data_IF_539112162174
#
_entry.id   IF_539112162174
#
_cell.length_a   1.000
_cell.length_b   1.000
_cell.length_c   1.000
_cell.angle_alpha   90.00
_cell.angle_beta   90.00
_cell.angle_gamma   90.00
#
_symmetry.space_group_name_H-M   'P 1'
#
loop_
_entity.id
_entity.type
_entity.pdbx_description
1 polymer ?
#
# COMPACT_ATOMS: atom_id res chain seq x y z
N UNK A 1 1.26 38.74 -10.05
CA UNK A 1 1.48 37.49 -8.93
C UNK A 1 0.52 37.00 -8.34
N UNK A 2 -0.62 37.44 -8.21
CA UNK A 2 -1.64 36.65 -7.33
C UNK A 2 -2.61 36.30 -8.86
N UNK A 3 -2.99 37.18 -9.74
CA UNK A 3 -3.39 36.63 -10.84
C UNK A 3 -3.15 35.66 -11.84
N UNK A 4 -1.79 35.44 -12.08
CA UNK A 4 -1.27 34.01 -12.25
C UNK A 4 -1.55 33.08 -11.96
N UNK A 5 -1.53 32.57 -10.20
CA UNK A 5 -1.99 32.03 -10.00
C UNK A 5 -3.37 31.53 -10.23
N UNK A 6 -3.81 32.40 -9.59
CA UNK A 6 -5.63 32.21 -10.07
C UNK A 6 -5.79 31.02 -11.62
N UNK A 7 -5.18 31.99 -12.54
CA UNK A 7 -5.24 31.44 -13.93
C UNK A 7 -4.61 30.31 -13.87
N UNK A 8 -3.51 30.17 -13.34
CA UNK A 8 -3.32 28.74 -13.36
C UNK A 8 -3.81 27.48 -12.81
N UNK A 9 -4.64 27.77 -11.56
CA UNK A 9 -4.91 27.09 -10.82
C UNK A 9 -6.93 26.57 -11.63
N UNK A 10 -7.15 27.38 -12.22
CA UNK A 10 -8.50 27.43 -13.27
C UNK A 10 -7.69 26.69 -13.96
N UNK A 11 -6.74 26.69 -14.70
CA UNK A 11 -6.31 25.97 -15.82
C UNK A 11 -5.78 24.41 -15.59
N UNK A 12 -5.31 24.02 -14.49
CA UNK A 12 -5.23 22.74 -13.59
C UNK A 12 -6.76 22.45 -13.48
N UNK A 13 -7.43 22.71 -12.86
CA UNK A 13 -9.12 22.57 -12.99
C UNK A 13 -9.61 22.17 -13.94
N UNK A 14 -9.60 23.25 -14.91
CA UNK A 14 -10.19 22.57 -15.98
C UNK A 14 -9.50 21.08 -16.56
N UNK A 15 -8.28 21.45 -16.92
CA UNK A 15 -7.39 20.00 -17.30
C UNK A 15 -7.86 18.70 -16.78
N UNK A 16 -7.62 19.03 -15.23
CA UNK A 16 -8.17 17.62 -14.68
C UNK A 16 -9.80 17.09 -15.10
N UNK A 17 -10.85 18.15 -14.96
CA UNK A 17 -12.11 17.92 -15.14
C UNK A 17 -12.12 17.06 -16.47
N UNK A 18 -11.60 18.10 -17.92
CA UNK A 18 -11.17 17.37 -19.32
C UNK A 18 -10.62 15.83 -19.22
N UNK A 19 -9.58 15.79 -18.15
CA UNK A 19 -8.86 14.49 -18.16
C UNK A 19 -9.60 12.74 -17.48
N UNK A 20 -10.90 13.96 -16.68
CA UNK A 20 -11.58 12.93 -15.87
C UNK A 20 -12.70 12.34 -16.89
N UNK A 21 -13.59 13.22 -17.72
CA UNK A 21 -14.14 13.07 -18.64
C UNK A 21 -13.57 12.24 -19.59
N UNK A 22 -12.19 12.27 -20.45
CA UNK A 22 -11.73 11.34 -21.18
C UNK A 22 -11.36 9.97 -20.48
N UNK A 23 -11.29 9.87 -19.52
CA UNK A 23 -11.31 8.34 -19.31
C UNK A 23 -12.51 7.19 -18.48
N UNK A 24 -13.85 8.24 -19.07
CA UNK A 24 -15.06 7.61 -19.00
C UNK A 24 -15.69 7.05 -20.29
N UNK A 25 -14.44 7.21 -21.40
CA UNK A 25 -15.33 6.41 -22.43
C UNK A 25 -13.90 5.44 -22.74
N UNK A 26 -14.51 4.45 -23.79
CA UNK A 26 -14.07 2.99 -23.78
C UNK A 26 -12.99 2.05 -23.54
N UNK A 27 -13.74 1.56 -22.58
CA UNK A 27 -13.22 0.09 -22.15
C UNK A 27 -13.79 -0.98 -23.76
N UNK A 28 -13.43 -0.81 -24.66
CA UNK A 28 -13.56 -1.84 -25.89
C UNK A 28 -13.02 -2.97 -25.88
N UNK A 29 -13.27 -4.43 -26.01
CA UNK A 29 -12.17 -5.71 -25.60
C UNK A 29 -11.38 -5.79 -26.82
N UNK A 30 -10.15 -6.63 -26.55
CA UNK A 30 -9.68 -6.90 -27.63
C UNK A 30 -9.18 -8.10 -27.28
N UNK A 31 -9.84 -9.37 -28.00
CA UNK A 31 -9.87 -10.79 -28.41
C UNK A 31 -8.19 -10.59 -29.24
N UNK A 32 -7.58 -11.50 -28.57
CA UNK A 32 -6.22 -12.43 -29.39
C UNK A 32 -6.69 -13.60 -29.79
N UNK A 33 -6.91 -13.60 -31.16
CA UNK A 33 -7.15 -14.72 -32.18
C UNK A 33 -5.77 -14.68 -32.41
N UNK A 34 -5.10 -16.15 -32.56
CA UNK A 34 -4.32 -16.83 -32.92
C UNK A 34 -4.64 -16.81 -35.06
N UNK A 35 -3.78 -17.33 -35.51
CA UNK A 35 -3.95 -17.61 -37.33
C UNK A 35 -2.46 -18.13 -37.93
N UNK A 36 -2.10 -18.74 -38.34
CA UNK A 36 -1.44 -19.35 -39.12
C UNK A 36 -2.39 -21.17 -39.92
N UNK A 37 -2.29 -20.93 -41.30
CA UNK A 37 -2.61 -22.43 -41.81
C UNK A 37 -4.07 -22.49 -42.43
N UNK A 38 -3.87 -22.21 -43.48
CA UNK A 38 -4.50 -22.77 -44.25
C UNK A 38 -3.78 -23.65 -45.65
N UNK A 39 -3.47 -23.96 -46.79
CA UNK A 39 -5.32 -24.67 -47.48
C UNK A 39 -5.62 -26.26 -47.57
N UNK A 40 -7.20 -26.72 -47.43
CA UNK A 40 -7.21 -27.07 -48.96
C UNK A 40 -8.02 -28.25 -49.30
N UNK A 41 -8.99 -28.43 -49.80
CA UNK A 41 -9.83 -29.10 -50.68
C UNK A 41 -10.91 -30.07 -50.41
N UNK A 42 -11.69 -30.09 -51.52
CA UNK A 42 -13.05 -30.65 -51.96
C UNK A 42 -14.86 -30.75 -51.21
N UNK A 43 -14.95 -30.04 -52.18
CA UNK A 43 -16.46 -29.98 -52.43
C UNK A 43 -17.71 -31.14 -51.68
N UNK A 44 -18.74 -30.53 -51.69
CA UNK A 44 -19.60 -31.86 -51.72
C UNK A 44 -21.18 -31.19 -50.90
N UNK A 45 -22.24 -30.93 -51.12
CA UNK A 45 -23.57 -31.31 -51.35
C UNK A 45 -24.64 -30.57 -50.09
N UNK A 46 -25.39 -29.07 -50.48
CA UNK A 46 -25.91 -28.41 -50.05
C UNK A 46 -27.24 -28.99 -48.82
N UNK A 47 -27.01 -29.00 -47.33
CA UNK A 47 -28.15 -28.64 -46.85
C UNK A 47 -28.04 -27.58 -46.29
N UNK A 48 -29.01 -26.79 -45.98
CA UNK A 48 -29.09 -25.44 -45.25
C UNK A 48 -28.77 -26.12 -44.05
N UNK A 49 -27.92 -25.41 -42.70
CA UNK A 49 -27.85 -25.78 -41.48
C UNK A 49 -29.47 -25.28 -40.42
N UNK A 50 -29.60 -25.95 -40.04
CA UNK A 50 -30.79 -25.60 -39.26
C UNK A 50 -30.42 -24.77 -38.53
N UNK A 51 -30.82 -23.05 -38.03
CA UNK A 51 -29.84 -22.64 -36.86
C UNK A 51 -30.58 -23.25 -36.01
N UNK A 52 -30.04 -23.89 -34.75
CA UNK A 52 -29.99 -23.93 -33.45
C UNK A 52 -29.98 -22.68 -33.15
N UNK A 53 -31.29 -22.09 -31.96
CA UNK A 53 -31.14 -20.56 -31.55
C UNK A 53 -29.64 -21.02 -30.89
N UNK A 54 -28.86 -20.08 -30.47
CA UNK A 54 -27.36 -20.42 -29.37
C UNK A 54 -28.42 -19.85 -28.39
N UNK A 55 -28.90 -20.49 -27.44
CA UNK A 55 -29.69 -20.03 -25.51
C UNK A 55 -27.92 -19.34 -25.67
N UNK A 56 -27.80 -18.25 -25.32
CA UNK A 56 -26.52 -17.79 -24.97
C UNK A 56 -26.92 -17.14 -23.46
N UNK A 57 -26.75 -18.42 -22.65
CA UNK A 57 -27.29 -18.72 -21.23
C UNK A 57 -26.04 -17.22 -20.50
N UNK A 58 -26.47 -16.22 -19.93
CA UNK A 58 -25.75 -15.06 -19.61
C UNK A 58 -24.52 -15.53 -18.65
N UNK A 59 -23.48 -15.13 -18.44
CA UNK A 59 -22.34 -15.32 -17.84
C UNK A 59 -22.99 -15.52 -16.27
N UNK A 60 -23.10 -16.47 -15.46
CA UNK A 60 -23.10 -16.64 -13.89
C UNK A 60 -21.91 -15.27 -13.72
N UNK A 61 -22.67 -14.21 -12.64
CA UNK A 61 -21.70 -13.64 -11.93
C UNK A 61 -20.82 -14.27 -10.55
N UNK A 62 -19.69 -13.90 -10.78
CA UNK A 62 -19.12 -14.41 -9.90
C UNK A 62 -19.26 -13.82 -8.29
N UNK A 63 -19.32 -15.00 -7.61
CA UNK A 63 -19.87 -14.65 -6.25
C UNK A 63 -19.17 -13.77 -5.60
N UNK A 64 -19.83 -12.49 -4.73
CA UNK A 64 -19.41 -11.24 -4.24
C UNK A 64 -18.67 -12.35 -3.04
N UNK A 65 -17.19 -11.32 -2.90
CA UNK A 65 -16.14 -11.89 -1.91
C UNK A 65 -16.66 -10.95 -0.40
N UNK A 66 -17.34 -9.91 -0.74
CA UNK A 66 -18.57 -9.24 0.06
C UNK A 66 -18.71 -10.07 1.31
N UNK A 67 -19.60 -10.83 0.97
CA UNK A 67 -20.23 -12.06 1.83
C UNK A 67 -19.58 -12.74 2.67
N UNK A 68 -19.90 -13.37 3.53
CA UNK A 68 -18.57 -13.86 4.30
C UNK A 68 -18.84 -15.59 4.11
N UNK A 69 -20.18 -15.57 3.63
CA UNK A 69 -20.74 -17.17 2.87
C UNK A 69 -19.71 -17.60 1.86
N UNK A 70 -19.67 -16.56 0.97
CA UNK A 70 -18.71 -17.22 -0.55
C UNK A 70 -17.22 -17.17 0.17
N UNK A 71 -16.77 -16.39 1.40
CA UNK A 71 -15.44 -16.28 1.49
C UNK A 71 -15.46 -18.17 2.32
N UNK A 72 -16.44 -18.44 3.50
CA UNK A 72 -16.08 -19.50 4.12
C UNK A 72 -15.72 -20.44 2.65
N UNK A 73 -16.44 -20.60 1.76
CA UNK A 73 -16.70 -21.73 0.31
C UNK A 73 -15.53 -21.40 0.00
N UNK A 74 -14.75 -20.63 -0.30
CA UNK A 74 -13.42 -20.32 -0.92
C UNK A 74 -12.28 -20.85 -0.04
N UNK A 75 -12.24 -20.51 0.97
CA UNK A 75 -11.65 -20.69 2.32
C UNK A 75 -11.20 -22.21 2.10
N UNK A 76 -12.48 -22.86 2.33
CA UNK A 76 -12.77 -24.62 2.19
C UNK A 76 -12.47 -25.68 0.91
N UNK A 77 -11.94 -24.66 0.08
CA UNK A 77 -11.65 -25.19 -1.40
C UNK A 77 -9.99 -25.44 -1.48
N UNK A 78 -9.13 -24.67 -0.14
CA UNK A 78 -7.98 -24.58 -0.19
C UNK A 78 -6.61 -24.71 0.84
N UNK A 79 -5.70 -25.12 0.48
CA UNK A 79 -4.88 -25.58 2.00
C UNK A 79 -4.07 -24.15 2.01
N UNK A 80 -3.84 -23.63 3.60
CA UNK A 80 -3.27 -22.82 3.80
C UNK A 80 -1.49 -23.23 4.12
N UNK A 81 -0.42 -22.20 3.75
CA UNK A 81 0.53 -22.48 4.57
C UNK A 81 1.53 -21.37 5.26
N UNK A 82 1.94 -21.57 6.16
CA UNK A 82 2.73 -20.39 6.94
C UNK A 82 3.58 -19.71 6.22
N UNK A 83 3.58 -18.40 5.99
CA UNK A 83 4.67 -17.48 5.20
C UNK A 83 5.45 -16.64 6.25
N UNK A 84 6.46 -16.02 6.02
CA UNK A 84 7.23 -15.26 6.69
C UNK A 84 6.46 -13.74 6.50
N UNK A 85 6.64 -13.41 7.81
CA UNK A 85 6.03 -12.02 7.78
C UNK A 85 6.84 -10.57 7.35
N UNK A 86 7.75 -10.89 7.39
CA UNK A 86 8.91 -9.92 6.44
C UNK A 86 10.03 -10.87 5.68
N UNK A 87 10.63 -10.13 5.21
CA UNK A 87 11.78 -10.36 3.88
C UNK A 87 12.69 -10.02 5.26
N UNK A 88 14.01 -10.67 4.38
CA UNK A 88 15.29 -10.26 4.94
C UNK A 88 15.81 -9.12 5.71
N UNK A 89 15.51 -8.36 4.41
CA UNK A 89 16.10 -6.83 4.95
C UNK A 89 15.05 -6.35 6.00
N UNK A 90 14.04 -6.40 6.06
CA UNK A 90 12.77 -5.70 6.88
C UNK A 90 13.07 -6.63 8.53
N UNK A 91 13.38 -8.16 8.06
CA UNK A 91 13.60 -8.61 9.55
C UNK A 91 14.65 -8.14 10.03
N UNK A 92 15.81 -7.58 9.60
CA UNK A 92 17.40 -7.08 9.98
C UNK A 92 16.45 -5.65 11.11
N UNK A 93 16.14 -4.63 9.76
CA UNK A 93 15.53 -3.56 10.43
C UNK A 93 14.58 -3.25 11.64
N UNK A 94 13.92 -4.73 11.91
CA UNK A 94 13.27 -5.10 13.14
C UNK A 94 14.05 -5.02 14.00
N UNK A 95 15.02 -6.12 14.53
CA UNK A 95 15.71 -6.52 15.07
C UNK A 95 16.92 -5.08 15.56
N UNK A 96 16.96 -4.18 14.98
CA UNK A 96 18.05 -2.95 15.26
C UNK A 96 17.00 -2.14 16.20
N UNK A 97 15.52 -1.99 15.69
CA UNK A 97 14.85 -0.75 16.00
C UNK A 97 14.42 -1.12 16.93
N UNK A 98 14.39 -2.73 17.85
CA UNK A 98 13.77 -3.19 18.91
C UNK A 98 15.21 -3.23 19.80
N UNK A 99 16.19 -3.31 19.50
CA UNK A 99 17.36 -3.00 20.04
C UNK A 99 17.90 -1.23 20.73
N UNK A 100 17.24 -0.65 19.49
CA UNK A 100 17.17 0.72 19.84
C UNK A 100 16.35 1.37 20.88
N UNK A 101 14.90 1.01 21.08
CA UNK A 101 14.29 0.90 21.68
C UNK A 101 14.16 0.47 23.31
N UNK A 102 14.93 -0.35 23.29
CA UNK A 102 14.95 -1.62 24.06
C UNK A 102 16.45 -0.78 25.17
N UNK A 103 17.06 -0.90 24.10
CA UNK A 103 18.68 0.16 25.11
C UNK A 103 18.49 0.86 25.56
N UNK A 104 18.02 2.15 25.10
CA UNK A 104 17.41 3.27 25.92
C UNK A 104 16.08 2.82 26.72
N UNK A 105 15.64 1.83 27.51
CA UNK A 105 14.67 1.62 28.49
C UNK A 105 13.77 2.34 28.04
N UNK A 106 12.92 3.19 27.52
CA UNK A 106 12.24 4.07 26.84
C UNK A 106 10.85 3.69 27.01
N UNK A 107 10.63 2.75 26.99
CA UNK A 107 9.44 1.84 27.02
C UNK A 107 8.39 1.92 25.69
N UNK A 108 9.68 2.35 24.85
CA UNK A 108 8.62 2.25 23.18
C UNK A 108 8.90 0.80 23.02
N UNK A 109 7.52 0.72 21.91
CA UNK A 109 7.61 -0.69 21.48
C UNK A 109 7.36 -0.54 19.75
N UNK A 110 8.31 -1.78 19.04
CA UNK A 110 8.28 -1.76 17.87
C UNK A 110 6.47 -2.91 16.96
N UNK A 111 5.84 -2.68 16.19
CA UNK A 111 5.04 -3.19 15.61
C UNK A 111 4.84 -3.12 14.14
N UNK A 112 5.35 -4.46 13.47
CA UNK A 112 5.62 -4.70 12.27
C UNK A 112 4.26 -5.01 11.49
N UNK A 113 4.33 -4.16 10.15
CA UNK A 113 3.24 -4.45 9.41
C UNK A 113 1.68 -4.13 9.91
N UNK A 114 2.22 -2.80 10.52
CA UNK A 114 0.67 -2.32 10.85
C UNK A 114 -0.04 -1.40 10.13
N UNK A 115 -0.94 -1.61 10.08
CA UNK A 115 -2.29 -1.31 9.46
C UNK A 115 -2.60 -0.06 10.13
N UNK A 116 -2.57 1.15 9.02
CA UNK A 116 -2.56 2.44 9.32
C UNK A 116 -3.83 3.18 9.90
N UNK A 117 -4.64 2.49 9.34
CA UNK A 117 -6.24 2.80 10.19
C UNK A 117 -6.50 2.71 11.48
N UNK A 118 -5.30 1.71 12.20
CA UNK A 118 -5.32 1.58 13.80
C UNK A 118 -4.65 2.42 14.38
N UNK A 119 -3.59 3.05 13.82
CA UNK A 119 -2.61 3.99 14.27
C UNK A 119 -3.18 5.23 14.51
N UNK A 120 -3.76 5.97 13.13
CA UNK A 120 -4.03 7.12 12.88
C UNK A 120 -5.86 7.26 12.19
N UNK A 121 -5.92 8.27 12.90
CA UNK A 121 -7.19 8.54 12.20
C UNK A 121 -8.35 9.88 11.66
N UNK A 122 -9.26 10.09 11.25
CA UNK A 122 -9.55 11.71 10.85
C UNK A 122 -10.15 12.50 11.93
N UNK A 123 -9.65 13.37 12.66
CA UNK A 123 -10.47 14.50 13.50
C UNK A 123 -12.03 14.61 13.32
N UNK A 124 -12.74 13.73 14.81
CA UNK A 124 -14.13 13.92 14.19
C UNK A 124 -14.59 15.55 13.92
N UNK A 125 -14.02 16.81 14.43
CA UNK A 125 -13.99 17.87 14.21
C UNK A 125 -14.15 18.61 12.53
N UNK A 126 -13.50 17.91 12.08
CA UNK A 126 -12.72 17.85 10.84
C UNK A 126 -13.42 17.20 9.21
N UNK A 127 -13.77 18.48 8.57
CA UNK A 127 -14.31 17.86 7.38
C UNK A 127 -16.31 17.71 7.61
N UNK A 128 -16.12 17.03 6.12
CA UNK A 128 -17.77 16.43 6.52
C UNK A 128 -17.92 14.92 7.18
N UNK A 129 -18.79 14.50 7.35
CA UNK A 129 -18.62 12.84 7.51
C UNK A 129 -18.30 12.36 6.40
N UNK A 130 -18.72 12.46 5.67
CA UNK A 130 -18.57 11.69 4.18
C UNK A 130 -16.72 12.12 3.77
N UNK A 131 -16.34 13.36 4.01
CA UNK A 131 -14.72 13.16 4.02
C UNK A 131 -14.38 12.49 4.98
N UNK A 132 -14.33 12.60 6.18
CA UNK A 132 -13.90 11.41 6.68
C UNK A 132 -13.96 10.31 6.62
N UNK A 133 -14.85 9.45 6.52
CA UNK A 133 -14.92 8.45 6.05
C UNK A 133 -14.12 7.77 4.88
N UNK A 134 -14.18 8.90 3.69
CA UNK A 134 -13.22 8.66 2.59
C UNK A 134 -12.01 8.48 2.92
N UNK A 135 -11.39 9.61 3.86
CA UNK A 135 -9.67 9.53 4.32
C UNK A 135 -9.41 8.56 4.89
N UNK A 136 -11.17 7.67 6.11
CA UNK A 136 -10.37 6.97 7.23
C UNK A 136 -10.07 5.66 6.17
N UNK A 137 -11.01 4.93 4.95
CA UNK A 137 -11.06 4.05 3.98
C UNK A 137 -9.65 4.05 2.97
N UNK A 138 -9.41 5.37 2.71
CA UNK A 138 -7.69 5.62 1.77
C UNK A 138 -6.58 5.28 2.63
N UNK A 139 -6.60 5.01 4.38
CA UNK A 139 -5.81 4.78 5.07
C UNK A 139 -5.93 3.40 5.70
N UNK A 140 -6.77 2.78 5.83
CA UNK A 140 -7.19 1.30 6.32
C UNK A 140 -7.03 0.14 5.17
N UNK A 141 -6.39 0.73 4.45
CA UNK A 141 -6.01 -0.38 3.24
C UNK A 141 -4.38 -0.08 3.13
N UNK A 142 -3.67 0.62 3.94
CA UNK A 142 -2.50 1.22 3.88
C UNK A 142 -1.49 0.19 5.46
N UNK A 143 -0.63 -0.39 5.16
CA UNK A 143 0.15 -0.82 6.41
C UNK A 143 1.50 0.22 6.08
N UNK A 144 2.00 0.19 7.64
CA UNK A 144 3.52 0.40 7.64
C UNK A 144 4.72 -0.77 7.59
N UNK A 145 5.34 -0.53 7.25
CA UNK A 145 6.71 -1.73 7.31
C UNK A 145 7.27 -1.70 8.67
N UNK A 146 7.21 -0.57 9.95
CA UNK A 146 6.64 -0.75 11.22
C UNK A 146 6.53 0.77 11.34
N UNK A 147 5.74 -0.09 12.98
CA UNK A 147 5.73 1.32 13.63
C UNK A 147 5.97 1.39 15.07
N UNK A 148 6.80 2.32 15.47
CA UNK A 148 7.37 2.47 16.88
C UNK A 148 6.03 3.17 17.85
N UNK A 149 5.35 3.27 18.74
CA UNK A 149 4.00 3.12 19.48
C UNK A 149 5.22 3.59 21.05
N UNK A 150 4.80 4.24 21.61
CA UNK A 150 5.05 5.13 22.81
C UNK A 150 4.49 4.06 24.23
N UNK A 151 4.80 4.77 25.49
CA UNK A 151 4.25 3.91 26.20
C UNK A 151 2.79 3.77 26.91
N UNK A 152 2.19 4.73 25.90
CA UNK A 152 0.46 4.76 25.84
C UNK A 152 -0.04 4.16 24.74
N UNK A 153 0.53 3.28 23.96
CA UNK A 153 0.64 2.99 22.44
C UNK A 153 0.10 3.30 21.45
N UNK A 154 0.36 4.93 21.44
CA UNK A 154 0.44 5.68 20.45
C UNK A 154 1.39 5.87 19.58
N UNK A 155 0.84 5.68 18.30
CA UNK A 155 2.04 6.26 17.27
C UNK A 155 3.14 7.67 17.60
N UNK A 156 4.36 7.01 17.59
CA UNK A 156 5.15 7.98 17.83
C UNK A 156 6.37 8.16 16.40
N UNK A 157 6.71 7.35 15.78
CA UNK A 157 7.62 7.05 14.58
C UNK A 157 6.62 6.06 13.59
N UNK A 158 6.47 6.35 12.06
CA UNK A 158 6.38 5.61 11.31
C UNK A 158 7.45 5.40 10.23
N UNK A 159 7.55 4.02 10.32
CA UNK A 159 8.93 3.59 9.30
C UNK A 159 8.88 2.82 8.39
N UNK A 160 9.28 3.27 6.86
CA UNK A 160 9.22 2.45 5.61
C UNK A 160 10.44 2.03 5.32
N UNK A 161 10.76 0.78 5.00
CA UNK A 161 12.23 0.23 4.20
C UNK A 161 12.02 0.09 2.95
N UNK A 162 13.06 0.93 2.15
CA UNK A 162 13.29 1.29 0.50
C UNK A 162 13.27 0.24 0.38
N UNK A 163 12.57 -0.57 -0.77
CA UNK A 163 13.34 -1.72 -1.80
C UNK A 163 14.30 -1.30 -2.56
N UNK A 164 14.99 -2.11 -3.27
CA UNK A 164 16.37 -1.57 -4.04
C UNK A 164 15.73 -1.24 -5.62
N UNK A 165 14.45 -2.10 -6.17
CA UNK A 165 13.87 -1.75 -7.11
C UNK A 165 13.20 -0.54 -7.36
N UNK A 166 12.75 -0.82 -8.90
CA UNK A 166 12.66 0.09 -9.87
C UNK A 166 11.13 0.89 -9.62
N UNK A 167 10.93 2.09 -9.38
CA UNK A 167 9.63 3.03 -9.47
C UNK A 167 8.84 2.74 -9.89
N UNK A 168 7.75 2.41 -9.71
CA UNK A 168 6.37 1.93 -11.05
C UNK A 168 5.35 3.47 -10.19
N UNK A 169 4.66 4.03 -11.52
CA UNK A 169 3.79 5.06 -10.83
C UNK A 169 2.97 4.80 -10.01
N UNK A 170 2.46 3.66 -9.79
CA UNK A 170 1.08 3.06 -8.56
C UNK A 170 1.84 3.48 -7.43
N UNK A 171 3.28 2.99 -7.41
CA UNK A 171 4.09 3.21 -5.80
C UNK A 171 4.06 4.43 -4.99
N UNK A 172 4.27 5.30 -6.14
CA UNK A 172 4.54 6.80 -5.83
C UNK A 172 3.33 7.07 -5.39
N UNK A 173 1.90 6.78 -5.93
CA UNK A 173 0.67 7.27 -5.70
C UNK A 173 0.49 6.94 -4.10
N UNK A 174 0.73 5.80 -3.93
CA UNK A 174 0.84 4.85 -2.50
C UNK A 174 1.57 5.60 -1.45
N UNK A 175 2.25 5.76 -1.85
CA UNK A 175 3.78 6.38 -0.93
C UNK A 175 3.23 7.86 -0.43
N UNK A 176 2.76 8.86 -1.52
CA UNK A 176 2.17 9.69 -1.46
C UNK A 176 0.48 10.10 -0.44
N UNK A 177 0.33 9.00 -0.44
CA UNK A 177 -1.20 9.15 0.67
C UNK A 177 -0.83 8.92 1.88
N UNK A 178 0.19 7.92 2.07
CA UNK A 178 1.11 7.02 3.46
C UNK A 178 1.55 8.89 3.90
N UNK A 179 2.69 9.31 3.25
CA UNK A 179 3.19 10.73 3.63
C UNK A 179 2.01 11.66 4.17
N UNK A 180 1.08 11.91 3.36
CA UNK A 180 0.34 13.22 3.66
C UNK A 180 -0.60 12.79 5.16
N UNK A 181 -1.16 11.40 4.85
CA UNK A 181 -1.94 10.80 5.98
C UNK A 181 -1.08 11.45 7.62
N UNK A 182 0.28 10.73 7.52
CA UNK A 182 1.15 10.71 8.49
C UNK A 182 1.45 12.26 8.94
N UNK A 183 1.95 13.29 8.03
CA UNK A 183 1.86 14.27 8.16
C UNK A 183 0.66 14.91 8.74
N UNK A 184 -0.70 15.37 8.11
CA UNK A 184 -1.47 15.88 8.94
C UNK A 184 -1.66 15.17 10.33
N UNK A 185 -1.45 13.56 10.57
CA UNK A 185 -1.52 13.35 11.78
C UNK A 185 -0.38 13.99 12.81
N UNK A 186 0.68 14.03 12.45
CA UNK A 186 1.64 15.20 13.25
C UNK A 186 2.36 14.15 13.68
N UNK A 187 2.42 12.94 12.67
CA UNK A 187 3.69 11.41 12.45
C UNK A 187 4.51 11.65 12.04
N UNK A 188 6.20 12.07 12.54
CA UNK A 188 7.54 11.85 11.85
C UNK A 188 7.29 10.58 10.86
N UNK A 189 7.39 10.84 9.38
CA UNK A 189 8.02 8.93 8.56
C UNK A 189 9.56 9.12 8.37
N UNK A 190 9.79 7.86 8.83
CA UNK A 190 11.40 7.46 8.41
C UNK A 190 11.34 7.01 7.62
N UNK A 191 11.81 7.31 6.49
CA UNK A 191 12.21 5.99 4.83
C UNK A 191 13.72 5.34 4.72
N UNK A 192 13.54 4.45 5.61
CA UNK A 192 15.33 3.96 5.39
C UNK A 192 15.60 4.18 4.44
N UNK A 193 16.69 4.29 3.76
CA UNK A 193 17.32 4.08 2.46
C UNK A 193 18.28 2.21 2.79
N UNK A 194 18.40 1.82 1.05
CA UNK A 194 19.24 0.30 1.38
C UNK A 194 20.82 0.86 1.99
N UNK A 195 20.90 1.91 1.62
CA UNK A 195 22.59 2.70 1.64
C UNK A 195 22.73 2.81 3.12
N UNK A 196 21.95 3.22 3.79
CA UNK A 196 22.21 3.52 5.07
C UNK A 196 22.22 2.49 6.21
N UNK A 197 23.97 2.79 7.03
CA UNK A 197 24.51 1.90 8.12
C UNK A 197 23.05 2.05 9.44
N UNK A 198 23.44 0.87 9.97
CA UNK A 198 22.86 0.84 11.15
C UNK A 198 22.91 1.94 12.18
N UNK A 199 23.72 2.46 12.35
CA UNK A 199 24.60 3.85 13.26
C UNK A 199 24.15 5.08 12.61
N UNK A 200 23.54 4.77 11.45
CA UNK A 200 22.56 6.02 10.64
C UNK A 200 21.16 6.20 11.09
N UNK A 201 20.60 4.55 11.13
CA UNK A 201 19.19 4.57 11.49
C UNK A 201 19.31 4.41 12.94
N UNK A 202 20.04 4.68 14.17
CA UNK A 202 20.40 4.61 14.93
C UNK A 202 20.32 6.20 15.52
N UNK A 203 21.25 6.65 15.18
CA UNK A 203 21.14 8.19 15.25
C UNK A 203 19.21 8.72 14.65
N UNK A 204 19.35 8.51 13.98
CA UNK A 204 17.61 9.08 13.57
C UNK A 204 16.70 8.71 14.47
N UNK A 205 16.65 7.29 14.83
CA UNK A 205 15.37 6.91 15.72
C UNK A 205 15.53 7.73 16.97
N UNK A 206 16.45 7.37 17.40
CA UNK A 206 16.90 8.06 18.72
C UNK A 206 16.97 9.72 18.53
N UNK A 207 17.14 10.30 17.82
CA UNK A 207 16.43 11.63 17.52
C UNK A 207 15.48 11.84 17.32
N UNK A 208 14.36 11.33 16.60
CA UNK A 208 13.12 11.43 16.54
C UNK A 208 12.25 10.68 17.85
N UNK A 209 12.97 10.26 18.32
CA UNK A 209 12.04 10.05 19.59
C UNK A 209 12.73 10.78 20.98
N UNK A 210 13.43 11.24 20.79
CA UNK A 210 14.46 12.05 22.16
C UNK A 210 15.22 11.44 22.60
N UNK A 211 15.40 10.11 22.31
CA UNK A 211 16.40 9.13 22.67
C UNK A 211 17.60 9.77 23.06
N UNK A 212 18.67 9.95 24.60
CA UNK A 212 19.94 9.81 24.29
C UNK A 212 20.60 8.86 23.72
N UNK A 213 21.50 9.53 22.09
CA UNK A 213 22.39 8.66 21.73
C UNK A 213 23.06 8.17 22.59
N UNK A 214 23.46 6.79 22.42
CA UNK A 214 24.37 5.86 22.82
C UNK A 214 25.49 5.61 22.60
N UNK A 215 26.44 6.51 23.41
CA UNK A 215 27.95 5.93 23.08
C UNK A 215 28.59 4.18 22.59
N UNK A 216 28.42 3.73 21.42
CA UNK A 216 29.13 2.17 21.34
C UNK A 216 29.75 2.18 21.60
N UNK A 217 30.72 3.63 22.25
CA UNK A 217 32.31 2.89 22.58
C UNK A 217 32.59 2.38 24.09
N UNK A 218 31.84 2.31 25.11
CA UNK A 218 31.85 2.38 26.23
C UNK A 218 30.96 0.70 27.10
N UNK A 219 30.34 -0.51 25.66
CA UNK A 219 30.29 -1.06 26.33
C UNK A 219 31.08 -2.13 25.78
N UNK A 220 32.20 -2.20 25.33
CA UNK A 220 33.08 -3.45 25.28
C UNK A 220 34.43 -3.16 26.90
N UNK A 221 34.27 -2.15 27.51
CA UNK A 221 35.19 -2.72 28.85
C UNK A 221 34.83 -3.26 30.11
N UNK A 222 33.18 -3.69 30.07
CA UNK A 222 32.61 -4.10 31.62
C UNK A 222 32.34 -5.75 31.19
N UNK A 223 33.06 -6.53 30.05
CA UNK A 223 32.43 -8.06 30.47
C UNK A 223 34.18 -8.31 30.52
N UNK A 224 34.35 -8.47 31.75
CA UNK A 224 35.55 -9.62 32.13
C UNK A 224 34.91 -10.39 33.74
#
# INVERSE_FOLDING_TARGET
MITLILIAAVLIIVLVETLRRHRRGRWRGTRRFGGRFAPSSRAGSSKPPVERPTVETPPVAKPSMAEPENQVAAIAKVRFEKTRLLNRTEYRVLLLLERIVDGANSGHRVMAQTNMGELIRPVSSSGTARDRQDAFASINSKRLDFAIVDTFGMLAVAVEVQGSGHYHHKTFMRDAVKREALRRAGVELLEIQPSWTDEEIEARVSTLLGLPVQDSGRRRAGMR
#
